data_IF_528395204277
#
_entry.id   IF_528395204277
#
_cell.length_a   1.000
_cell.length_b   1.000
_cell.length_c   1.000
_cell.angle_alpha   90.00
_cell.angle_beta   90.00
_cell.angle_gamma   90.00
#
_symmetry.space_group_name_H-M   'P 1'
#
loop_
_entity.id
_entity.type
_entity.pdbx_description
1 polymer ?
#
# COMPACT_ATOMS: atom_id res chain seq x y z
N UNK A 1 -5.96 25.51 -3.35
CA UNK A 1 -4.57 24.80 -4.33
C UNK A 1 -4.78 23.56 -4.26
N UNK A 2 -4.96 22.40 -5.30
CA UNK A 2 -4.36 21.11 -5.13
C UNK A 2 -2.56 21.16 -5.08
N UNK A 3 -2.00 20.48 -4.84
CA UNK A 3 -0.54 19.97 -4.71
C UNK A 3 -0.86 18.96 -6.22
N UNK A 4 0.29 19.86 -7.13
CA UNK A 4 0.93 19.29 -8.15
C UNK A 4 1.07 17.64 -8.63
N UNK A 5 1.72 16.79 -7.15
CA UNK A 5 1.82 15.86 -7.40
C UNK A 5 1.73 15.76 -5.96
N UNK A 6 0.95 14.10 -5.59
CA UNK A 6 1.07 13.79 -3.85
C UNK A 6 1.16 12.78 -4.09
N UNK A 7 1.69 11.75 -2.92
CA UNK A 7 2.39 10.62 -2.75
C UNK A 7 2.01 9.74 -1.70
N UNK A 8 1.20 8.88 -1.88
CA UNK A 8 0.83 7.64 -0.98
C UNK A 8 1.85 6.17 -1.49
N UNK A 9 1.78 6.19 0.27
CA UNK A 9 2.46 4.47 -0.23
C UNK A 9 2.16 3.56 1.13
N UNK A 10 2.04 2.58 0.69
CA UNK A 10 1.98 1.40 1.33
C UNK A 10 2.41 -0.10 0.64
N UNK A 11 2.28 -0.74 2.07
CA UNK A 11 3.08 -2.57 1.10
C UNK A 11 1.60 -3.11 -0.12
N UNK A 12 0.64 -2.76 0.31
CA UNK A 12 -0.87 -3.40 -0.32
C UNK A 12 -0.46 -4.91 -0.55
N UNK A 13 -0.21 -5.45 0.63
CA UNK A 13 -0.22 -7.14 0.18
C UNK A 13 -1.48 -7.77 0.57
N UNK A 14 -2.79 -7.75 -0.15
CA UNK A 14 -3.59 -7.56 0.00
C UNK A 14 -4.84 -6.30 -0.01
N UNK A 15 -4.73 -5.74 -1.15
CA UNK A 15 -5.40 -4.60 -1.72
C UNK A 15 -6.80 -4.92 -0.70
N UNK A 16 -7.39 -3.59 -0.49
CA UNK A 16 -8.66 -3.87 0.28
C UNK A 16 -9.29 -2.47 0.44
N UNK A 17 -10.31 -2.43 0.74
CA UNK A 17 -11.38 -1.31 0.50
C UNK A 17 -10.97 0.13 1.55
N UNK A 18 -10.38 -0.10 2.57
CA UNK A 18 -9.51 0.58 3.59
C UNK A 18 -8.44 1.32 2.85
N UNK A 19 -7.87 0.25 1.94
CA UNK A 19 -6.44 1.22 1.11
C UNK A 19 -7.34 2.30 0.19
N UNK A 20 -8.55 1.85 -0.65
CA UNK A 20 -8.69 2.35 -1.41
C UNK A 20 -9.54 3.86 -1.12
N UNK A 21 -10.24 4.03 0.28
CA UNK A 21 -10.92 5.43 0.72
C UNK A 21 -9.41 6.24 1.23
N UNK A 22 -8.29 5.57 1.39
CA UNK A 22 -6.60 6.20 1.47
C UNK A 22 -6.34 6.74 -0.01
N UNK A 23 -6.03 5.68 -0.99
CA UNK A 23 -5.84 6.59 -2.33
C UNK A 23 -6.71 7.51 -2.92
N UNK A 24 -7.82 6.92 -2.30
CA UNK A 24 -9.12 8.56 -3.51
C UNK A 24 -9.12 9.72 -2.01
N UNK A 25 -9.22 9.54 -1.31
CA UNK A 25 -8.97 10.68 -0.53
C UNK A 25 -7.41 11.35 -1.02
N UNK A 26 -6.34 11.11 -1.38
CA UNK A 26 -5.39 11.82 -1.53
C UNK A 26 -5.31 12.00 -2.84
N UNK A 27 -5.92 11.11 -3.90
CA UNK A 27 -6.19 11.79 -4.83
C UNK A 27 -7.26 13.19 -5.37
N UNK A 28 -7.74 13.36 -4.34
CA UNK A 28 -8.55 14.49 -4.32
C UNK A 28 -8.07 16.03 -3.65
N UNK A 29 -6.67 15.43 -3.42
CA UNK A 29 -5.95 16.40 -2.93
C UNK A 29 -4.77 16.93 -4.04
N UNK A 30 -4.72 15.98 -4.91
CA UNK A 30 -3.67 16.01 -5.84
C UNK A 30 -3.88 16.63 -7.11
N UNK A 31 -3.15 16.98 -8.31
CA UNK A 31 -3.35 16.59 -9.92
C UNK A 31 -2.61 15.29 -10.24
N UNK A 32 -1.72 15.02 -9.61
CA UNK A 32 -1.58 13.83 -9.92
C UNK A 32 -1.19 12.95 -8.54
N UNK A 33 -1.77 11.57 -8.82
CA UNK A 33 -0.84 10.85 -7.98
C UNK A 33 -0.14 9.59 -7.99
N UNK A 34 0.75 10.04 -7.53
CA UNK A 34 2.35 8.42 -7.11
C UNK A 34 1.33 7.59 -5.85
N UNK A 35 1.72 6.21 -6.58
CA UNK A 35 0.34 5.05 -5.32
C UNK A 35 2.35 4.60 -5.06
N UNK A 36 2.68 4.58 -4.19
CA UNK A 36 4.44 3.89 -3.57
C UNK A 36 3.86 2.55 -2.98
N UNK A 37 4.37 1.41 -3.83
CA UNK A 37 4.65 -0.13 -3.09
C UNK A 37 5.49 0.58 -2.57
N UNK A 38 5.34 -0.17 -1.04
CA UNK A 38 6.54 -0.08 -0.38
C UNK A 38 6.94 -1.85 -0.37
N UNK A 39 8.11 -1.99 0.53
CA UNK A 39 8.20 -3.36 1.09
C UNK A 39 8.43 -3.99 -0.68
N UNK A 40 8.47 -3.32 -2.18
CA UNK A 40 8.68 -3.66 -3.41
C UNK A 40 9.33 -5.13 -3.79
N UNK A 41 10.21 -5.30 -3.27
CA UNK A 41 11.56 -6.55 -3.15
C UNK A 41 11.25 -7.36 -1.75
N UNK A 42 10.54 -7.86 -1.17
CA UNK A 42 10.12 -8.05 0.15
C UNK A 42 10.49 -9.57 0.61
N UNK A 43 11.33 -10.08 -0.61
CA UNK A 43 12.42 -11.56 -0.44
C UNK A 43 14.11 -10.93 -0.68
N UNK A 44 14.24 -9.54 -0.75
CA UNK A 44 15.76 -9.05 -0.44
C UNK A 44 16.18 -9.05 0.96
N UNK A 45 17.49 -8.73 1.13
CA UNK A 45 18.28 -8.24 2.43
C UNK A 45 17.43 -7.02 2.79
N UNK A 46 17.10 -6.77 4.05
CA UNK A 46 16.73 -5.81 4.68
C UNK A 46 17.96 -5.24 5.83
N UNK A 47 17.35 -3.85 6.40
CA UNK A 47 18.51 -3.53 7.03
C UNK A 47 17.86 -4.42 8.30
N UNK A 48 18.99 -4.57 9.55
CA UNK A 48 18.59 -4.79 10.95
C UNK A 48 17.77 -3.85 11.40
N UNK A 49 16.66 -4.46 12.02
CA UNK A 49 15.93 -4.06 13.15
C UNK A 49 14.54 -4.00 11.87
N UNK A 50 14.32 -3.90 10.79
CA UNK A 50 13.43 -3.90 9.48
C UNK A 50 12.71 -4.98 9.34
N UNK A 51 13.95 -6.63 9.34
CA UNK A 51 13.91 -7.50 8.86
C UNK A 51 12.99 -8.36 10.15
N UNK A 52 13.29 -8.05 11.43
CA UNK A 52 12.48 -8.67 12.58
C UNK A 52 11.39 -8.70 12.59
N UNK A 53 10.95 -7.20 11.95
CA UNK A 53 9.19 -6.65 11.85
C UNK A 53 8.16 -7.93 11.87
N UNK A 54 6.91 -8.42 12.25
CA UNK A 54 6.13 -9.27 11.89
C UNK A 54 5.69 -9.18 10.23
N UNK A 55 5.64 -8.04 9.66
CA UNK A 55 5.35 -7.22 8.09
C UNK A 55 6.49 -7.74 7.49
N UNK A 56 7.69 -8.06 7.95
CA UNK A 56 8.76 -8.48 6.95
C UNK A 56 8.71 -9.25 6.61
N UNK A 57 8.35 -10.76 7.29
CA UNK A 57 7.98 -12.23 7.17
C UNK A 57 7.28 -12.57 5.88
N UNK A 58 7.83 -13.74 4.93
CA UNK A 58 7.42 -14.00 3.53
C UNK A 58 5.64 -14.24 3.47
N UNK A 59 5.20 -14.70 4.83
CA UNK A 59 3.47 -14.77 4.81
C UNK A 59 3.00 -13.57 5.07
N UNK A 60 3.61 -12.46 5.49
CA UNK A 60 3.10 -11.23 5.35
C UNK A 60 3.53 -10.61 3.82
N UNK A 61 3.92 -11.25 2.93
CA UNK A 61 4.07 -10.74 1.77
C UNK A 61 3.83 -11.55 0.77
N UNK A 62 2.70 -12.05 0.62
CA UNK A 62 2.55 -13.04 -0.29
C UNK A 62 2.13 -13.04 -1.66
N UNK A 63 2.48 -11.89 -2.30
CA UNK A 63 2.30 -10.83 -3.62
C UNK A 63 3.16 -10.02 -4.28
N UNK A 64 3.66 -10.58 -5.28
CA UNK A 64 4.99 -9.27 -5.82
C UNK A 64 4.54 -8.42 -6.31
N UNK A 65 5.63 -7.63 -6.59
CA UNK A 65 5.19 -5.87 -6.86
C UNK A 65 3.96 -5.80 -7.83
N UNK A 66 4.35 -6.78 -9.03
CA UNK A 66 3.57 -6.38 -10.51
C UNK A 66 2.27 -6.68 -10.16
N UNK A 67 1.87 -7.87 -9.17
CA UNK A 67 0.43 -8.38 -9.32
C UNK A 67 -0.03 -7.31 -8.00
N UNK A 68 0.95 -7.05 -7.31
CA UNK A 68 -0.03 -5.58 -6.34
C UNK A 68 -0.08 -4.38 -6.94
N UNK A 69 0.41 -4.16 -8.32
CA UNK A 69 0.84 -2.99 -8.93
C UNK A 69 -0.56 -2.99 -10.30
N UNK A 70 -1.21 -4.69 -10.73
CA UNK A 70 -2.27 -4.62 -11.45
C UNK A 70 -3.37 -4.47 -10.72
N UNK A 71 -3.52 -4.86 -9.38
CA UNK A 71 -4.51 -4.71 -8.49
C UNK A 71 -4.73 -3.13 -8.38
N UNK A 72 -4.00 -2.73 -7.98
CA UNK A 72 -3.91 -0.92 -7.95
C UNK A 72 -4.57 -0.42 -9.09
N UNK A 73 -3.88 -0.56 -10.30
CA UNK A 73 -4.20 -0.11 -11.38
C UNK A 73 -5.74 -0.16 -11.46
N UNK A 74 -6.37 -1.02 -11.83
CA UNK A 74 -7.37 -1.79 -12.08
C UNK A 74 -8.29 -1.03 -10.98
N UNK A 75 -8.12 -1.33 -9.77
CA UNK A 75 -8.98 -1.15 -9.26
C UNK A 75 -9.59 0.73 -9.06
N UNK A 76 -8.18 1.33 -9.15
CA UNK A 76 -8.23 2.61 -9.11
C UNK A 76 -9.09 3.27 -10.41
N UNK A 77 -9.13 2.65 -11.66
CA UNK A 77 -9.65 2.54 -12.85
C UNK A 77 -11.01 2.77 -12.74
N UNK A 78 -11.28 1.54 -11.79
CA UNK A 78 -12.43 1.13 -12.14
C UNK A 78 -13.69 1.67 -10.47
N UNK A 79 -12.53 2.19 -10.07
CA UNK A 79 -13.12 3.30 -9.09
C UNK A 79 -13.30 4.89 -9.47
N UNK A 80 -13.00 4.78 -10.99
CA UNK A 80 -13.38 6.03 -11.69
C UNK A 80 -12.24 7.31 -12.04
N UNK A 81 -11.10 6.89 -10.96
CA UNK A 81 -9.86 7.99 -10.92
C UNK A 81 -9.24 7.47 -12.86
N UNK A 82 -9.24 8.48 -13.14
CA UNK A 82 -8.42 8.19 -14.83
C UNK A 82 -7.13 8.05 -15.01
N UNK A 83 -6.81 7.34 -15.90
CA UNK A 83 -5.67 6.18 -15.98
C UNK A 83 -4.36 6.72 -15.69
N UNK A 84 -4.36 8.44 -16.43
CA UNK A 84 -3.66 9.34 -16.68
C UNK A 84 -3.58 10.31 -15.12
N UNK A 85 -4.21 9.90 -14.16
CA UNK A 85 -4.33 11.06 -12.98
C UNK A 85 -3.37 10.25 -11.91
N UNK A 86 -2.71 9.00 -12.22
CA UNK A 86 -1.64 8.24 -11.49
C UNK A 86 -0.87 7.15 -12.35
N UNK A 87 0.16 7.04 -11.48
CA UNK A 87 0.78 6.15 -11.57
C UNK A 87 1.42 5.43 -10.65
N UNK A 88 1.80 4.10 -10.99
CA UNK A 88 2.14 3.04 -9.59
C UNK A 88 3.24 2.67 -9.51
N UNK A 89 4.35 2.93 -8.53
CA UNK A 89 5.97 3.02 -8.54
C UNK A 89 6.59 2.11 -7.22
N UNK A 90 7.27 1.71 -7.43
CA UNK A 90 8.12 1.00 -6.27
C UNK A 90 8.24 2.45 -4.96
N UNK A 91 8.30 2.14 -3.75
CA UNK A 91 8.84 2.72 -3.04
C UNK A 91 9.57 2.59 -1.95
N UNK A 92 11.14 3.01 -1.60
CA UNK A 92 12.07 2.25 -1.18
C UNK A 92 12.13 3.35 0.65
N UNK A 93 11.03 3.00 0.83
CA UNK A 93 10.63 3.60 2.50
C UNK A 93 11.82 2.73 3.55
N UNK A 94 11.75 1.99 3.03
CA UNK A 94 13.32 1.16 3.99
C UNK A 94 14.74 1.31 3.69
N UNK A 95 14.58 2.17 2.45
CA UNK A 95 16.02 2.73 2.52
C UNK A 95 15.97 4.38 1.47
N UNK A 96 15.68 5.47 2.24
CA UNK A 96 15.23 6.17 2.54
C UNK A 96 16.56 7.26 1.65
N UNK A 97 17.44 7.03 1.37
CA UNK A 97 18.40 7.76 0.96
C UNK A 97 18.04 7.38 -0.74
N UNK A 98 17.07 6.22 -1.38
CA UNK A 98 16.69 5.66 -2.36
C UNK A 98 15.59 7.01 -3.09
N UNK A 99 14.31 7.35 -2.31
CA UNK A 99 13.28 7.75 -2.56
C UNK A 99 13.10 8.69 -3.75
N UNK A 100 14.37 9.82 -3.87
CA UNK A 100 14.06 10.69 -4.58
C UNK A 100 14.49 10.35 -6.29
N UNK A 101 14.99 8.94 -6.85
CA UNK A 101 14.96 8.23 -7.51
C UNK A 101 13.56 7.75 -8.15
N UNK A 102 12.67 8.13 -6.93
CA UNK A 102 10.98 7.20 -7.38
C UNK A 102 9.88 8.39 -7.43
N UNK A 103 10.19 9.43 -6.44
CA UNK A 103 9.16 10.26 -6.29
C UNK A 103 9.80 11.72 -6.17
N UNK A 104 8.93 12.80 -6.72
CA UNK A 104 9.95 14.19 -6.35
C UNK A 104 10.00 14.81 -5.05
N UNK A 105 11.17 15.79 -4.83
CA UNK A 105 11.44 16.03 -3.15
C UNK A 105 10.61 17.02 -3.25
N UNK A 106 9.88 18.16 -4.02
CA UNK A 106 8.93 19.02 -3.91
C UNK A 106 7.17 18.46 -3.88
N UNK A 107 7.31 16.99 -3.89
CA UNK A 107 5.88 16.55 -3.62
C UNK A 107 5.03 16.94 -2.94
N UNK A 108 3.83 16.66 -2.42
CA UNK A 108 3.40 15.86 -1.46
C UNK A 108 2.92 14.56 -0.63
N UNK A 109 3.78 14.15 0.51
CA UNK A 109 3.56 12.97 0.72
C UNK A 109 2.57 12.72 2.09
N UNK A 110 1.30 12.06 1.39
CA UNK A 110 0.58 12.22 2.40
C UNK A 110 0.86 10.51 2.99
N UNK A 111 0.31 10.49 4.42
CA UNK A 111 0.34 9.45 5.71
C UNK A 111 -0.70 9.20 6.13
N UNK A 112 -1.17 8.29 6.51
CA UNK A 112 -2.25 7.68 7.79
C UNK A 112 -1.35 6.98 9.18
N UNK A 113 -1.75 7.85 10.30
CA UNK A 113 -1.07 6.85 11.50
C UNK A 113 -2.28 6.23 11.79
N UNK A 114 -2.24 4.88 12.49
CA UNK A 114 -2.99 4.05 12.61
C UNK A 114 -1.85 3.09 14.10
N UNK A 115 -0.67 3.01 13.71
CA UNK A 115 0.13 2.46 15.11
C UNK A 115 1.40 3.18 14.72
N UNK A 116 2.62 2.72 15.47
CA UNK A 116 4.15 2.89 15.35
C UNK A 116 4.54 3.55 14.43
N UNK A 117 4.39 2.32 13.55
CA UNK A 117 4.91 2.19 12.05
C UNK A 117 4.31 3.50 11.21
N UNK A 118 3.11 3.68 11.54
CA UNK A 118 2.28 5.32 10.74
C UNK A 118 3.47 6.45 11.10
N UNK A 119 3.88 6.36 12.58
CA UNK A 119 4.57 7.49 12.86
C UNK A 119 6.03 7.33 12.54
N UNK A 120 6.52 6.50 12.49
CA UNK A 120 8.19 6.31 12.10
C UNK A 120 7.93 6.42 10.69
N UNK A 121 6.89 6.20 9.43
CA UNK A 121 7.16 6.33 8.08
C UNK A 121 7.09 7.78 8.21
N UNK A 122 6.18 8.74 8.96
CA UNK A 122 6.63 10.21 9.10
C UNK A 122 7.36 10.34 9.55
N UNK A 123 7.72 10.31 10.16
CA UNK A 123 9.62 10.52 10.80
C UNK A 123 10.61 10.65 9.92
N UNK A 124 10.49 9.77 9.14
CA UNK A 124 11.51 9.10 7.84
C UNK A 124 11.00 10.07 7.01
N UNK A 125 9.88 10.90 6.56
CA UNK A 125 10.32 11.44 5.39
C UNK A 125 10.58 12.73 5.82
N UNK A 126 9.86 13.55 7.22
CA UNK A 126 10.18 14.41 7.60
C UNK A 126 11.85 14.68 7.72
N UNK A 127 12.19 13.98 8.31
CA UNK A 127 14.07 13.62 8.03
C UNK A 127 14.58 13.85 6.91
N UNK A 128 14.00 13.70 5.89
CA UNK A 128 14.96 13.90 4.27
C UNK A 128 14.20 15.03 4.46
N UNK A 129 13.50 15.99 4.83
CA UNK A 129 13.39 17.42 4.29
C UNK A 129 11.67 17.21 3.49
N UNK A 130 10.93 15.88 3.22
CA UNK A 130 9.78 16.12 2.43
C UNK A 130 8.69 16.59 3.10
N UNK A 131 7.66 17.25 2.08
CA UNK A 131 6.54 17.77 2.52
C UNK A 131 5.66 16.32 2.73
N UNK A 132 5.25 16.48 4.31
CA UNK A 132 4.80 15.53 4.51
C UNK A 132 3.59 15.77 5.59
N UNK A 133 2.33 15.18 5.13
CA UNK A 133 0.84 15.43 5.46
C UNK A 133 0.11 14.77 5.90
N UNK A 134 -0.16 14.43 7.12
CA UNK A 134 -1.32 13.54 7.47
C UNK A 134 -2.80 14.01 7.21
N UNK A 135 -2.85 12.55 6.38
CA UNK A 135 -4.67 12.73 6.72
C UNK A 135 -5.42 12.82 7.53
N UNK A 136 -4.87 11.57 8.16
CA UNK A 136 -6.05 11.40 9.41
C UNK A 136 -4.87 10.74 10.38
N UNK A 137 -4.92 10.39 11.91
CA UNK A 137 -4.63 9.60 12.36
C UNK A 137 -6.26 8.91 13.19
N UNK A 138 -5.81 7.75 12.87
CA UNK A 138 -7.26 6.52 13.97
C UNK A 138 -6.60 5.45 14.76
N UNK A 139 -7.39 5.33 15.12
CA UNK A 139 -7.07 4.06 16.06
C UNK A 139 -7.37 2.83 15.10
N UNK A 140 -7.32 1.55 15.37
CA UNK A 140 -7.33 0.42 14.54
C UNK A 140 -8.62 -0.05 14.92
N UNK A 141 -9.48 0.31 15.54
CA UNK A 141 -11.00 0.24 15.63
C UNK A 141 -11.93 1.06 14.51
N UNK A 142 -11.22 1.72 13.83
CA UNK A 142 -11.43 2.75 12.91
C UNK A 142 -10.89 2.37 12.08
N UNK A 143 -10.77 1.07 11.61
CA UNK A 143 -9.89 0.52 10.19
C UNK A 143 -11.40 -0.26 9.51
N UNK A 144 -11.70 0.31 8.58
CA UNK A 144 -12.40 -0.76 7.58
C UNK A 144 -11.90 -1.96 7.07
N UNK A 145 -10.82 -2.51 7.33
CA UNK A 145 -10.24 -3.34 6.74
C UNK A 145 -9.22 -3.53 6.70
N UNK A 146 -8.29 -4.97 6.96
CA UNK A 146 -6.54 -5.00 6.91
C UNK A 146 -6.07 -5.89 5.98
N UNK A 147 -5.44 -5.66 5.36
CA UNK A 147 -4.43 -6.84 4.66
C UNK A 147 -4.31 -8.01 5.43
N UNK A 148 -3.91 -8.36 6.43
CA UNK A 148 -4.28 -9.64 7.26
C UNK A 148 -5.46 -9.98 7.62
N UNK A 149 -6.36 -9.70 7.84
CA UNK A 149 -7.73 -9.96 7.73
C UNK A 149 -7.91 -10.61 6.58
N UNK A 150 -7.81 -10.17 5.58
CA UNK A 150 -8.24 -10.33 4.02
C UNK A 150 -7.41 -11.75 3.63
N UNK A 151 -6.24 -11.63 3.84
CA UNK A 151 -5.27 -12.84 3.99
C UNK A 151 -5.79 -14.23 4.19
N UNK A 152 -5.86 -13.97 6.12
CA UNK A 152 -6.55 -14.71 6.50
C UNK A 152 -7.41 -15.33 6.21
N UNK A 153 -8.57 -14.85 5.69
CA UNK A 153 -9.75 -15.05 5.32
C UNK A 153 -9.73 -15.60 4.18
N UNK A 154 -8.96 -15.48 3.52
CA UNK A 154 -8.91 -16.48 2.00
C UNK A 154 -8.46 -17.76 2.37
N UNK A 155 -6.92 -17.61 3.26
CA UNK A 155 -6.17 -19.17 3.43
C UNK A 155 -7.81 -20.02 4.32
N UNK A 156 -8.08 -19.24 4.74
CA UNK A 156 -9.05 -20.28 5.81
C UNK A 156 -9.90 -20.83 4.80
N UNK A 157 -10.72 -20.06 3.61
CA UNK A 157 -11.62 -20.31 2.89
C UNK A 157 -13.03 -19.83 3.24
N UNK A 158 -12.90 -18.49 3.99
CA UNK A 158 -14.13 -17.88 4.42
C UNK A 158 -13.89 -16.18 3.26
N UNK A 159 -15.53 -15.95 3.56
CA UNK A 159 -15.55 -14.75 2.36
C UNK A 159 -14.77 -13.49 2.79
N UNK A 160 -14.49 -13.23 1.86
CA UNK A 160 -13.04 -12.27 2.13
C UNK A 160 -13.72 -11.02 0.63
N UNK A 161 -14.45 -11.15 -0.02
CA UNK A 161 -14.94 -10.43 -1.22
C UNK A 161 -15.71 -8.95 -1.40
N UNK A 162 -15.87 -9.29 -0.21
CA UNK A 162 -16.48 -7.99 0.15
C UNK A 162 -15.43 -6.86 1.14
N UNK A 163 -14.56 -7.49 1.47
CA UNK A 163 -13.56 -6.64 1.67
C UNK A 163 -12.35 -5.88 0.69
N UNK A 164 -12.59 -6.15 -0.38
CA UNK A 164 -12.00 -6.25 -1.35
C UNK A 164 -12.50 -5.08 -2.78
N UNK A 165 -11.87 -4.35 -3.21
CA UNK A 165 -12.41 -3.20 -4.61
C UNK A 165 -12.39 -4.79 -6.13
N UNK A 166 -13.76 -4.72 -6.49
CA UNK A 166 -13.88 -6.05 -7.71
C UNK A 166 -12.60 -6.15 -8.69
N UNK A 167 -12.34 -5.16 -9.16
CA UNK A 167 -10.91 -5.51 -10.18
C UNK A 167 -9.42 -6.43 -8.91
N UNK A 168 -9.63 -6.24 -7.62
CA UNK A 168 -8.53 -7.16 -7.04
C UNK A 168 -9.00 -8.47 -6.59
N UNK A 169 -10.59 -8.34 -6.44
CA UNK A 169 -11.21 -9.69 -6.04
C UNK A 169 -10.83 -10.54 -7.89
N UNK A 170 -11.42 -10.34 -8.94
CA UNK A 170 -11.00 -10.69 -10.00
C UNK A 170 -9.62 -11.02 -10.43
N UNK A 171 -8.61 -10.39 -10.61
CA UNK A 171 -6.82 -10.86 -10.22
C UNK A 171 -6.81 -11.91 -9.01
N UNK A 172 -7.29 -11.90 -7.79
CA UNK A 172 -6.86 -12.97 -7.13
C UNK A 172 -7.34 -14.44 -7.58
N UNK A 173 -9.08 -14.59 -7.53
CA UNK A 173 -9.14 -15.67 -8.55
C UNK A 173 -9.22 -16.05 -9.65
N UNK A 174 -8.35 -15.17 -10.48
CA UNK A 174 -7.72 -16.15 -11.90
C UNK A 174 -6.47 -16.21 -11.94
N UNK A 175 -5.52 -15.56 -10.74
CA UNK A 175 -3.98 -16.17 -10.92
C UNK A 175 -3.61 -17.04 -10.19
N UNK A 176 -4.27 -18.07 -9.47
CA UNK A 176 -4.13 -18.74 -8.99
C UNK A 176 -3.67 -18.10 -6.98
N UNK A 177 -3.53 -16.90 -6.97
CA UNK A 177 -3.31 -16.21 -5.44
C UNK A 177 -4.10 -16.88 -4.35
N UNK A 178 -5.26 -17.63 -4.42
CA UNK A 178 -5.88 -18.24 -3.45
C UNK A 178 -5.14 -19.62 -2.72
N UNK A 179 -4.82 -20.06 -3.68
CA UNK A 179 -3.85 -21.66 -3.08
C UNK A 179 -2.43 -21.18 -2.59
N UNK A 180 -1.88 -20.22 -3.41
CA UNK A 180 -0.60 -19.39 -2.74
C UNK A 180 -1.05 -18.98 -1.38
N UNK A 181 -1.76 -18.37 -0.76
CA UNK A 181 -2.27 -17.53 0.15
C UNK A 181 -2.37 -18.59 1.36
N UNK A 182 -3.43 -19.85 1.15
CA UNK A 182 -3.65 -21.22 1.71
C UNK A 182 -2.01 -21.75 1.80
N UNK A 183 -1.43 -21.89 0.78
CA UNK A 183 -0.02 -22.75 1.29
C UNK A 183 1.14 -21.51 2.36
N UNK A 184 0.86 -20.69 2.04
CA UNK A 184 1.71 -19.52 2.81
C UNK A 184 1.42 -19.47 4.38
N UNK A 185 0.26 -19.61 4.76
CA UNK A 185 -0.69 -19.76 5.99
C UNK A 185 -1.27 -20.77 6.70
N UNK A 186 -0.79 -21.73 5.78
CA UNK A 186 -0.80 -23.16 6.44
C UNK A 186 0.20 -23.37 7.78
#
# INVERSE_FOLDING_TARGET
MNDSIGVIMGRFQGLHLGHMEYLLAGAQRCDHLLVGVTNFTPWEEKPDGVRELARSQRNANPFTYYERMVMLRDSLVEAGLPRERFDVIPFPIEYPERIANFAPPDAAYYVTIYDQWGEHKRQVLEDLGLRTEVLWVRDDSQRLTSGTEVRRLIAQGQPWEHLVPPAARRYIESHGLIQRLKDALA
#
